data_IF_529234633783
#
_entry.id   IF_529234633783
#
_cell.length_a   1.000
_cell.length_b   1.000
_cell.length_c   1.000
_cell.angle_alpha   90.00
_cell.angle_beta   90.00
_cell.angle_gamma   90.00
#
_symmetry.space_group_name_H-M   'P 1'
#
loop_
_entity.id
_entity.type
_entity.pdbx_description
1 polymer ?
#
# COMPACT_ATOMS: atom_id res chain seq x y z
N UNK A 1 39.53 23.66 -7.65
CA UNK A 1 38.75 23.21 -6.43
C UNK A 1 37.72 23.80 -6.09
N UNK A 2 37.54 25.29 -6.47
CA UNK A 2 36.13 26.24 -6.04
C UNK A 2 35.14 25.55 -7.28
N UNK A 3 35.81 24.65 -8.26
CA UNK A 3 34.18 24.51 -9.34
C UNK A 3 33.70 22.96 -8.53
N UNK A 4 34.28 22.68 -8.11
CA UNK A 4 34.10 21.29 -7.41
C UNK A 4 33.22 21.33 -6.55
N UNK A 5 33.88 22.53 -5.49
CA UNK A 5 32.93 22.76 -4.16
C UNK A 5 31.78 23.75 -4.75
N UNK A 6 31.41 24.55 -5.67
CA UNK A 6 30.16 24.61 -6.19
C UNK A 6 29.29 23.83 -6.70
N UNK A 7 29.64 22.78 -7.41
CA UNK A 7 29.01 21.51 -7.73
C UNK A 7 28.59 20.50 -6.72
N UNK A 8 29.06 20.41 -5.26
CA UNK A 8 29.10 19.73 -4.53
C UNK A 8 27.94 20.26 -3.56
N UNK A 9 27.71 21.30 -3.49
CA UNK A 9 26.75 22.44 -2.84
C UNK A 9 25.39 22.27 -3.24
N UNK A 10 25.96 22.81 -5.03
CA UNK A 10 24.46 22.72 -5.54
C UNK A 10 23.90 21.30 -5.56
N UNK A 11 24.38 20.00 -5.41
CA UNK A 11 24.20 19.06 -5.28
C UNK A 11 23.45 18.80 -4.42
N UNK A 12 24.44 19.00 -3.02
CA UNK A 12 23.63 18.99 -1.84
C UNK A 12 22.53 19.48 -1.40
N UNK A 13 22.36 20.83 -1.96
CA UNK A 13 20.81 21.83 -2.01
C UNK A 13 19.63 21.20 -2.53
N UNK A 14 19.88 20.79 -4.13
CA UNK A 14 19.31 19.56 -4.58
C UNK A 14 18.52 18.60 -3.85
N UNK A 15 19.94 17.52 -3.38
CA UNK A 15 19.17 16.60 -2.93
C UNK A 15 18.62 16.86 -1.61
N UNK A 16 19.08 17.94 -0.78
CA UNK A 16 17.62 18.04 0.83
C UNK A 16 16.55 18.95 -0.14
N UNK A 17 16.15 19.63 -1.43
CA UNK A 17 15.10 19.51 -1.72
C UNK A 17 14.49 18.50 -2.23
N UNK A 18 14.84 17.38 -3.01
CA UNK A 18 14.17 16.22 -3.18
C UNK A 18 13.69 15.00 -2.35
N UNK A 19 14.25 15.18 -1.68
CA UNK A 19 14.34 14.44 0.02
C UNK A 19 13.00 15.06 0.75
N UNK A 20 13.30 16.20 0.45
CA UNK A 20 11.91 16.62 1.58
C UNK A 20 10.70 16.83 0.84
N UNK A 21 10.45 16.65 -0.37
CA UNK A 21 9.33 16.06 -1.05
C UNK A 21 9.20 14.87 -1.09
N UNK A 22 10.18 14.19 -1.28
CA UNK A 22 9.70 12.46 -0.84
C UNK A 22 9.19 12.06 -0.11
N UNK A 23 10.17 12.64 1.80
CA UNK A 23 9.57 12.64 2.75
C UNK A 23 7.94 12.90 3.17
N UNK A 24 7.59 14.17 2.42
CA UNK A 24 6.30 14.93 2.53
C UNK A 24 5.24 13.92 1.84
N UNK A 25 5.20 13.09 0.80
CA UNK A 25 4.52 13.04 -0.32
C UNK A 25 4.20 11.72 -0.42
N UNK A 26 5.40 10.99 -0.71
CA UNK A 26 5.97 9.32 -1.03
C UNK A 26 4.95 9.10 0.11
N UNK A 27 4.88 8.79 0.66
CA UNK A 27 3.87 7.89 1.45
C UNK A 27 1.99 8.13 1.43
N UNK A 28 1.87 9.55 1.42
CA UNK A 28 0.95 9.63 0.93
C UNK A 28 0.42 9.17 -0.56
N UNK A 29 1.28 9.26 -1.91
CA UNK A 29 1.31 8.75 -3.19
C UNK A 29 1.10 7.93 -3.16
N UNK A 30 1.62 6.68 -2.39
CA UNK A 30 1.58 5.03 -2.49
C UNK A 30 0.61 4.72 -1.75
N UNK A 31 -0.53 5.16 -0.73
CA UNK A 31 -1.35 5.27 0.29
C UNK A 31 -2.46 5.01 -1.16
N UNK A 32 -2.61 6.46 -1.82
CA UNK A 32 -3.87 6.77 -2.84
C UNK A 32 -3.43 5.83 -4.02
N UNK A 33 -1.99 5.24 -4.62
CA UNK A 33 -1.57 4.47 -5.57
C UNK A 33 -2.52 2.98 -5.40
N UNK A 34 -2.30 3.00 -4.05
CA UNK A 34 -2.40 0.86 -3.37
C UNK A 34 -4.21 1.10 -3.96
N UNK A 35 -4.56 2.48 -3.09
CA UNK A 35 -6.14 2.61 -3.23
C UNK A 35 -6.66 2.38 -4.29
N UNK A 36 -6.65 3.17 -5.38
CA UNK A 36 -6.32 3.97 -6.87
C UNK A 36 -6.87 1.99 -7.90
N UNK A 37 -5.62 1.53 -7.40
CA UNK A 37 -5.53 -0.25 -7.90
C UNK A 37 -6.25 -1.02 -7.51
N UNK A 38 -6.43 -0.88 -6.30
CA UNK A 38 -7.30 -1.71 -5.31
C UNK A 38 -9.01 -1.58 -5.90
N UNK A 39 -9.13 -0.72 -5.70
CA UNK A 39 -10.81 -0.09 -6.45
C UNK A 39 -10.96 -0.46 -8.01
N UNK A 40 -9.61 -0.46 -9.05
CA UNK A 40 -10.36 -0.10 -10.17
C UNK A 40 -10.16 -1.89 -10.90
N UNK A 41 -8.79 -2.94 -10.29
CA UNK A 41 -8.52 -4.10 -10.64
C UNK A 41 -10.03 -4.78 -9.88
N UNK A 42 -10.53 -4.49 -8.60
CA UNK A 42 -11.44 -5.02 -7.85
C UNK A 42 -12.95 -4.68 -8.21
N UNK A 43 -12.89 -3.37 -9.14
CA UNK A 43 -14.28 -3.26 -9.94
C UNK A 43 -14.22 -3.86 -11.25
N UNK A 44 -13.00 -4.17 -11.91
CA UNK A 44 -13.60 -5.23 -12.76
C UNK A 44 -14.13 -6.90 -12.83
N UNK A 45 -13.92 -7.37 -12.00
CA UNK A 45 -14.03 -8.74 -11.61
C UNK A 45 -16.12 -8.49 -11.62
N UNK A 46 -16.99 -7.61 -10.42
CA UNK A 46 -17.83 -7.61 -11.21
C UNK A 46 -19.14 -7.40 -12.50
N UNK A 47 -17.70 -6.75 -12.76
CA UNK A 47 -18.32 -6.12 -14.36
C UNK A 47 -17.73 -7.71 -15.41
N UNK A 48 -17.35 -8.15 -15.05
CA UNK A 48 -16.89 -9.54 -16.04
C UNK A 48 -15.98 -9.16 -16.94
N UNK A 49 -15.40 -8.35 -16.55
CA UNK A 49 -14.15 -7.78 -17.63
C UNK A 49 -12.53 -7.95 -17.12
N UNK A 50 -12.67 -9.28 -15.87
CA UNK A 50 -11.29 -8.80 -15.08
C UNK A 50 -10.53 -10.38 -15.81
N UNK A 51 -8.86 -9.76 -16.67
CA UNK A 51 -7.91 -10.52 -17.03
C UNK A 51 -7.72 -11.68 -16.01
N UNK A 52 -7.93 -11.54 -14.59
CA UNK A 52 -7.68 -12.78 -13.63
C UNK A 52 -9.01 -13.56 -13.72
N UNK A 53 -10.06 -13.23 -13.96
CA UNK A 53 -11.41 -13.98 -13.89
C UNK A 53 -10.87 -15.72 -13.59
N UNK A 54 -10.58 -16.00 -15.05
CA UNK A 54 -10.63 -17.55 -15.55
C UNK A 54 -9.69 -18.37 -14.53
N UNK A 55 -8.56 -17.13 -13.99
CA UNK A 55 -7.22 -18.09 -12.78
C UNK A 55 -8.00 -18.30 -11.83
N UNK A 56 -8.40 -17.22 -11.28
CA UNK A 56 -9.61 -17.10 -10.15
C UNK A 56 -10.68 -18.34 -9.93
N UNK A 57 -11.32 -18.78 -10.87
CA UNK A 57 -12.16 -19.46 -10.99
C UNK A 57 -11.73 -21.06 -10.66
N UNK A 58 -10.65 -21.07 -11.24
CA UNK A 58 -9.27 -22.34 -11.25
C UNK A 58 -8.86 -22.60 -9.93
N UNK A 59 -8.67 -21.56 -9.42
CA UNK A 59 -7.98 -21.68 -8.32
C UNK A 59 -8.94 -22.04 -6.83
N UNK A 60 -10.34 -21.71 -7.03
CA UNK A 60 -11.22 -21.72 -5.86
C UNK A 60 -11.96 -23.03 -6.36
N UNK A 61 -11.35 -24.20 -7.16
CA UNK A 61 -12.28 -24.87 -7.59
C UNK A 61 -12.97 -25.84 -6.57
N UNK A 62 -12.49 -25.50 -5.06
CA UNK A 62 -13.63 -26.56 -4.09
C UNK A 62 -14.55 -25.09 -3.34
N UNK A 63 -14.89 -24.55 -4.43
CA UNK A 63 -16.05 -23.69 -4.35
C UNK A 63 -17.20 -24.54 -4.71
N UNK A 64 -18.44 -24.46 -4.26
CA UNK A 64 -19.69 -24.62 -5.49
C UNK A 64 -20.20 -23.86 -6.24
N UNK A 65 -19.85 -22.84 -6.00
CA UNK A 65 -20.03 -21.83 -7.32
C UNK A 65 -18.46 -20.66 -7.48
N UNK A 66 -17.68 -21.08 -8.44
CA UNK A 66 -16.68 -20.49 -8.86
C UNK A 66 -16.83 -18.71 -9.47
N UNK A 67 -17.89 -19.02 -10.11
CA UNK A 67 -17.98 -17.70 -10.82
C UNK A 67 -18.89 -16.94 -10.12
N UNK A 68 -19.31 -17.25 -8.79
CA UNK A 68 -20.14 -15.83 -8.01
C UNK A 68 -19.16 -15.54 -6.69
N UNK A 69 -17.96 -16.36 -7.04
CA UNK A 69 -16.83 -15.89 -5.86
C UNK A 69 -16.03 -14.80 -6.31
N UNK A 70 -15.99 -14.60 -7.73
CA UNK A 70 -14.78 -13.41 -8.49
C UNK A 70 -15.85 -12.27 -8.02
N UNK A 71 -16.81 -12.14 -8.74
CA UNK A 71 -17.61 -10.92 -8.18
C UNK A 71 -17.50 -10.19 -6.45
N UNK A 72 -17.34 -11.35 -5.32
CA UNK A 72 -17.44 -11.19 -4.28
C UNK A 72 -15.84 -11.02 -4.06
N UNK A 73 -14.86 -11.67 -4.57
CA UNK A 73 -13.76 -11.07 -3.88
C UNK A 73 -13.47 -9.81 -4.85
N UNK A 74 -13.82 -9.23 -5.76
CA UNK A 74 -13.93 -7.90 -6.35
C UNK A 74 -14.54 -6.60 -5.75
N UNK A 75 -15.38 -7.03 -5.14
CA UNK A 75 -15.97 -5.97 -4.10
C UNK A 75 -15.47 -6.10 -2.59
N UNK A 76 -14.61 -7.20 -2.55
CA UNK A 76 -13.69 -7.43 -1.23
C UNK A 76 -12.60 -6.77 -1.86
N UNK A 77 -12.05 -6.32 -3.16
CA UNK A 77 -11.24 -5.36 -3.06
C UNK A 77 -10.98 -4.30 -3.33
N UNK A 78 -12.50 -3.35 -3.63
CA UNK A 78 -12.96 -2.15 -3.48
C UNK A 78 -12.91 -1.96 -2.23
N UNK A 79 -13.34 -3.05 -1.40
CA UNK A 79 -13.67 -2.56 -0.04
C UNK A 79 -11.74 -1.98 0.54
N UNK A 80 -10.77 -2.73 0.14
CA UNK A 80 -9.59 -2.38 0.89
C UNK A 80 -9.11 -1.31 0.13
N UNK A 81 -9.71 -1.15 -1.12
CA UNK A 81 -8.69 0.07 -1.86
C UNK A 81 -9.58 1.35 -1.02
N UNK A 82 -10.65 1.19 -0.75
CA UNK A 82 -11.56 2.49 0.19
C UNK A 82 -10.92 2.47 1.23
N UNK A 83 -10.92 1.87 1.81
CA UNK A 83 -10.69 1.77 3.15
C UNK A 83 -8.91 2.05 3.63
N UNK A 84 -8.35 1.98 2.35
CA UNK A 84 -6.97 2.39 2.94
C UNK A 84 -6.53 3.89 2.40
N UNK A 85 -7.79 4.51 1.79
CA UNK A 85 -7.58 5.78 1.58
C UNK A 85 -8.13 6.74 2.88
N UNK A 86 -8.75 5.81 4.02
CA UNK A 86 -9.17 6.58 5.13
C UNK A 86 -8.56 6.28 6.04
N UNK A 87 -7.65 7.52 6.71
CA UNK A 87 -6.45 7.23 8.12
C UNK A 87 -6.95 6.51 9.12
N UNK A 88 -8.47 6.51 9.77
CA UNK A 88 -8.84 5.88 10.58
C UNK A 88 -8.64 4.10 10.23
N UNK A 89 -9.43 4.17 9.23
CA UNK A 89 -9.22 2.49 8.21
C UNK A 89 -7.98 2.34 7.68
N UNK A 90 -7.22 2.60 7.54
CA UNK A 90 -5.46 1.84 7.29
C UNK A 90 -5.63 0.42 8.26
N UNK A 91 -5.91 0.26 9.49
CA UNK A 91 -5.32 -1.09 10.17
C UNK A 91 -6.21 -2.01 8.91
N UNK A 92 -7.17 -1.82 9.39
CA UNK A 92 -8.63 -2.49 8.81
C UNK A 92 -8.16 -2.92 7.46
N UNK A 93 -8.28 -1.92 6.19
CA UNK A 93 -7.38 -2.33 5.16
C UNK A 93 -6.32 -3.34 5.15
N UNK A 94 -5.08 -3.06 6.38
CA UNK A 94 -4.32 -4.06 5.62
C UNK A 94 -4.73 -5.08 6.07
N UNK A 95 -5.48 -5.11 7.37
CA UNK A 95 -5.56 -6.64 7.59
C UNK A 95 -6.45 -7.29 6.66
N UNK A 96 -7.55 -6.52 6.10
CA UNK A 96 -8.27 -7.05 5.03
C UNK A 96 -6.99 -7.81 3.56
N UNK A 97 -6.20 -6.90 3.48
CA UNK A 97 -5.23 -7.08 2.43
C UNK A 97 -4.88 -8.06 2.71
N UNK A 98 -4.08 -8.48 3.83
CA UNK A 98 -2.74 -9.90 4.18
C UNK A 98 -3.68 -10.84 4.16
N UNK A 99 -5.21 -10.83 4.54
CA UNK A 99 -5.92 -11.76 4.65
C UNK A 99 -6.18 -12.71 3.34
N UNK A 100 -6.42 -11.62 2.22
CA UNK A 100 -6.41 -12.11 0.66
C UNK A 100 -5.03 -12.91 0.38
N UNK A 101 -4.20 -12.10 0.70
CA UNK A 101 -3.04 -12.57 0.16
C UNK A 101 -2.27 -13.95 -0.07
N UNK A 102 -2.25 -15.14 1.07
CA UNK A 102 -2.32 -15.95 0.55
C UNK A 102 -2.98 -17.29 -0.51
N UNK A 103 -4.59 -16.60 -0.65
CA UNK A 103 -5.06 -17.03 -2.06
C UNK A 103 -4.49 -16.59 -3.34
N UNK A 104 -4.45 -15.61 -3.07
CA UNK A 104 -3.43 -15.10 -4.32
C UNK A 104 -2.20 -15.66 -4.96
N UNK A 105 -1.67 -16.02 -3.98
CA UNK A 105 -0.50 -16.93 -4.41
C UNK A 105 -0.53 -18.20 -4.75
N UNK A 106 -1.59 -18.83 -3.89
CA UNK A 106 -2.26 -20.18 -4.76
C UNK A 106 -1.69 -20.81 -6.08
N UNK A 107 -2.11 -19.60 -7.05
CA UNK A 107 -2.48 -20.64 -8.00
C UNK A 107 -0.50 -20.70 -8.35
N UNK A 108 0.71 -20.09 -7.84
CA UNK A 108 1.89 -20.56 -8.09
C UNK A 108 2.51 -21.93 -7.68
N UNK A 109 1.20 -22.58 -6.68
CA UNK A 109 1.62 -23.70 -6.32
C UNK A 109 0.89 -24.61 -6.89
N UNK A 110 -0.30 -24.35 -7.43
CA UNK A 110 -1.95 -25.47 -7.62
C UNK A 110 -1.35 -25.36 -9.33
N UNK A 111 -0.97 -24.90 -9.96
CA UNK A 111 -1.31 -24.24 -11.35
C UNK A 111 0.39 -23.87 -12.07
N UNK A 112 1.56 -24.62 -11.13
CA UNK A 112 2.97 -24.02 -11.41
C UNK A 112 2.81 -23.88 -13.60
N UNK A 113 2.23 -24.87 -14.27
CA UNK A 113 1.88 -24.48 -15.59
C UNK A 113 2.15 -23.41 -16.44
N UNK A 114 0.76 -22.52 -15.66
CA UNK A 114 0.38 -21.61 -16.32
C UNK A 114 1.07 -20.25 -15.61
N UNK A 115 1.69 -20.61 -14.06
CA UNK A 115 2.24 -19.50 -13.42
C UNK A 115 4.02 -19.43 -14.51
N UNK A 116 4.39 -20.42 -15.05
CA UNK A 116 5.62 -20.49 -15.39
C UNK A 116 5.69 -20.93 -16.49
N UNK A 117 6.25 -20.53 -17.16
CA UNK A 117 7.35 -20.90 -18.50
C UNK A 117 8.05 -21.94 -18.65
N UNK A 118 9.07 -21.90 -17.69
CA UNK A 118 10.71 -22.80 -17.29
C UNK A 118 10.56 -22.15 -15.85
N UNK A 119 10.27 -23.13 -14.94
CA UNK A 119 10.26 -23.27 -13.55
C UNK A 119 11.99 -23.26 -13.07
N UNK A 120 11.96 -22.53 -11.86
CA UNK A 120 11.30 -22.31 -11.15
C UNK A 120 11.16 -20.07 -11.46
N UNK A 121 12.22 -20.21 -12.44
CA UNK A 121 12.71 -18.55 -13.06
C UNK A 121 11.64 -17.75 -14.13
N UNK A 122 11.26 -18.73 -15.42
CA UNK A 122 10.48 -18.04 -16.39
C UNK A 122 9.42 -17.80 -16.03
N UNK A 123 8.50 -16.86 -15.59
CA UNK A 123 7.02 -16.40 -14.76
C UNK A 123 6.53 -15.91 -16.47
N UNK A 124 5.59 -17.02 -16.27
CA UNK A 124 4.28 -15.72 -17.30
C UNK A 124 3.94 -14.70 -17.04
N UNK A 125 2.99 -14.59 -18.08
CA UNK A 125 2.15 -12.98 -17.71
C UNK A 125 1.26 -12.72 -16.26
N UNK A 126 0.78 -14.32 -15.75
CA UNK A 126 -0.28 -14.72 -15.05
C UNK A 126 1.41 -14.81 -13.79
N UNK A 127 2.01 -15.44 -13.82
CA UNK A 127 3.07 -15.31 -12.48
C UNK A 127 3.57 -14.32 -12.48
N UNK A 128 3.97 -13.43 -12.98
CA UNK A 128 4.59 -12.16 -13.10
C UNK A 128 3.49 -11.39 -12.32
N UNK A 129 2.28 -11.34 -12.72
CA UNK A 129 1.17 -10.36 -11.90
C UNK A 129 0.67 -11.05 -10.30
N UNK A 130 1.51 -11.92 -10.27
CA UNK A 130 1.12 -13.11 -8.49
C UNK A 130 2.12 -12.32 -8.23
N UNK A 131 3.73 -12.37 -8.42
CA UNK A 131 4.63 -11.92 -7.83
C UNK A 131 4.65 -10.72 -7.66
N UNK A 132 4.45 -9.87 -8.26
CA UNK A 132 4.78 -8.34 -8.06
C UNK A 132 3.37 -8.38 -6.73
N UNK A 133 2.60 -8.98 -6.68
CA UNK A 133 1.97 -8.51 -5.20
C UNK A 133 2.69 -8.63 -3.96
N UNK A 134 4.18 -9.02 -3.64
CA UNK A 134 5.02 -8.57 -2.83
C UNK A 134 5.37 -7.59 -2.34
N UNK A 135 5.19 -6.48 -4.17
CA UNK A 135 5.55 -4.91 -3.90
C UNK A 135 4.10 -4.65 -3.00
N UNK A 136 2.97 -4.79 -3.19
CA UNK A 136 1.89 -4.20 -2.69
C UNK A 136 1.88 -4.41 -0.97
N UNK A 137 2.34 -6.09 -0.83
CA UNK A 137 2.64 -6.30 0.57
C UNK A 137 3.44 -5.12 1.31
N UNK A 138 4.77 -5.20 0.68
CA UNK A 138 5.30 -4.22 1.25
C UNK A 138 5.02 -2.61 1.11
N UNK A 139 4.57 -2.77 0.21
CA UNK A 139 4.22 -1.02 0.02
C UNK A 139 2.48 -0.30 1.47
N UNK A 140 1.84 -1.88 1.78
CA UNK A 140 0.86 -1.69 2.56
C UNK A 140 1.53 -1.78 4.19
N UNK A 141 2.53 -2.58 4.18
CA UNK A 141 3.22 -2.14 5.53
C UNK A 141 4.07 -0.80 5.92
N UNK A 142 4.61 -0.33 4.47
CA UNK A 142 4.80 0.99 4.86
C UNK A 142 4.10 2.02 5.05
N UNK A 143 2.83 2.11 4.99
CA UNK A 143 1.71 3.14 5.09
C UNK A 143 1.00 2.19 6.43
N UNK A 144 1.09 1.02 6.42
CA UNK A 144 0.78 0.74 8.07
C UNK A 144 1.69 1.79 9.17
N UNK A 145 2.37 1.67 8.69
CA UNK A 145 3.91 1.83 9.87
C UNK A 145 3.56 3.76 10.15
N UNK A 146 2.71 4.06 9.60
CA UNK A 146 2.83 6.14 9.73
C UNK A 146 1.83 6.04 10.50
N UNK A 147 0.63 5.28 10.68
CA UNK A 147 -0.17 5.45 11.47
C UNK A 147 -0.09 5.45 12.46
N UNK A 148 1.20 4.76 13.51
CA UNK A 148 1.25 4.86 14.79
C UNK A 148 2.30 6.34 14.92
N UNK A 149 3.03 6.88 13.92
CA UNK A 149 3.92 7.96 13.99
C UNK A 149 2.65 8.82 14.59
N UNK A 150 2.01 9.13 13.92
CA UNK A 150 0.87 10.23 13.33
C UNK A 150 0.05 10.26 14.97
N UNK A 151 -0.31 9.15 15.44
CA UNK A 151 -0.93 8.95 16.91
C UNK A 151 0.10 10.04 18.01
N UNK A 152 1.56 9.20 18.13
CA UNK A 152 2.70 10.00 18.92
C UNK A 152 2.98 11.26 18.91
N UNK A 153 2.73 11.47 17.27
CA UNK A 153 2.58 13.07 17.66
C UNK A 153 1.86 13.88 17.75
N UNK A 154 0.53 13.36 17.75
CA UNK A 154 -0.55 13.95 18.34
C UNK A 154 -0.89 14.06 19.71
N UNK A 155 -0.49 13.02 20.56
CA UNK A 155 -0.60 12.74 21.77
C UNK A 155 0.62 14.14 22.52
N UNK A 156 1.59 14.04 21.72
CA UNK A 156 2.72 14.26 22.51
C UNK A 156 2.65 16.43 22.30
N UNK A 157 1.56 16.38 21.40
CA UNK A 157 1.43 17.97 21.54
C UNK A 157 0.16 18.46 22.52
N UNK A 158 -0.64 17.56 22.80
CA UNK A 158 -1.60 17.87 23.92
C UNK A 158 -0.95 17.39 25.06
N UNK A 159 0.37 16.76 25.16
CA UNK A 159 1.09 16.47 26.75
C UNK A 159 1.77 18.08 26.74
N UNK A 160 1.93 18.82 26.27
CA UNK A 160 2.88 19.78 26.22
C UNK A 160 2.01 21.07 26.29
N UNK A 161 0.98 21.12 25.96
CA UNK A 161 -0.25 22.46 25.93
C UNK A 161 -0.21 22.97 27.33
N UNK A 162 -0.19 21.86 28.46
CA UNK A 162 -0.10 22.64 29.76
C UNK A 162 0.68 23.67 30.10
N UNK A 163 2.14 22.91 29.38
CA UNK A 163 3.55 23.32 29.59
C UNK A 163 3.88 24.90 29.32
N UNK A 164 3.43 24.81 27.63
CA UNK A 164 3.41 25.92 27.00
C UNK A 164 2.26 27.27 27.58
N UNK A 165 0.99 27.08 28.28
CA UNK A 165 0.22 27.67 28.90
C UNK A 165 0.79 28.37 30.12
N UNK A 166 1.35 27.57 30.76
CA UNK A 166 2.21 27.82 31.45
C UNK A 166 3.38 28.92 32.09
N UNK A 167 4.14 28.61 30.71
CA UNK A 167 5.06 29.59 30.44
C UNK A 167 4.82 30.85 29.64
N UNK A 168 3.88 30.93 29.00
CA UNK A 168 3.03 32.54 28.64
C UNK A 168 2.58 32.90 29.69
N UNK A 169 2.16 32.49 30.63
CA UNK A 169 1.39 33.56 31.64
C UNK A 169 2.59 33.89 32.82
N UNK A 170 3.76 32.90 32.73
CA UNK A 170 5.00 34.10 34.01
C UNK A 170 6.40 34.70 32.96
N UNK A 171 5.92 35.19 31.53
CA UNK A 171 6.50 36.13 30.54
C UNK A 171 5.40 37.20 31.09
N UNK A 172 4.26 37.19 31.53
CA UNK A 172 3.50 38.70 31.43
C UNK A 172 3.32 39.25 33.14
N UNK A 173 4.31 39.10 33.83
CA UNK A 173 4.36 39.20 34.95
C UNK A 173 5.88 40.07 35.45
N UNK A 174 7.10 39.80 34.58
CA UNK A 174 8.60 40.56 34.69
C UNK A 174 8.19 41.67 33.93
#
# INVERSE_FOLDING_TARGET
MRTIELLLDAYDKSDKVITRYMDMWGVTLLRYSLGIIYVWFGALKPLGISPAQELVENTVYWFDDPQTFVPILGIWEIVIGITICIKPLIRVAIFLLLIQMPGTFLPLILFPEVCFTDFPFGLTLEGQYIVKNLIIISAALVVGSTVRKDEHQSNSWIEDLPLRISKRNNIEFD
#
